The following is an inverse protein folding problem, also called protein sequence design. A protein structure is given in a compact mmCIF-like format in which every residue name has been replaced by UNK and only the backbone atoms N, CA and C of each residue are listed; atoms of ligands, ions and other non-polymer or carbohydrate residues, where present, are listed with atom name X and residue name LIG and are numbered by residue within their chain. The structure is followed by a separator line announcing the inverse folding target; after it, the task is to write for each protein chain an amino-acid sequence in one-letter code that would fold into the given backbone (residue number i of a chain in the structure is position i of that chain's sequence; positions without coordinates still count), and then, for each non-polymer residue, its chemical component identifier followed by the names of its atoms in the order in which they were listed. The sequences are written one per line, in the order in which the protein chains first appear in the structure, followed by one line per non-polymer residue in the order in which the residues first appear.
data_IF_187238342132
#
_entry.id   IF_187238342132
#
_cell.length_a   1.000
_cell.length_b   1.000
_cell.length_c   1.000
_cell.angle_alpha   90.00
_cell.angle_beta   90.00
_cell.angle_gamma   90.00
#
_symmetry.space_group_name_H-M   'P 1'
#
loop_
_entity.id
_entity.type
_entity.pdbx_description
1 polymer ?
#
# COMPACT_ATOMS: atom_id res chain seq x y z
N UNK A 1 5.48 -25.45 14.46
CA UNK A 1 5.12 -24.40 14.70
C UNK A 1 5.96 -24.09 12.92
N UNK A 2 5.15 -24.28 11.88
CA UNK A 2 6.10 -23.57 11.20
C UNK A 2 7.36 -22.27 10.69
N UNK A 3 8.04 -22.17 10.39
CA UNK A 3 8.73 -21.16 10.25
C UNK A 3 8.76 -20.39 8.58
N UNK A 4 7.88 -19.43 8.20
CA UNK A 4 7.65 -19.20 6.87
C UNK A 4 8.90 -18.25 6.28
N UNK A 5 9.39 -19.27 5.18
CA UNK A 5 10.65 -18.66 4.49
C UNK A 5 10.45 -17.86 3.27
N UNK A 6 10.34 -16.69 3.57
CA UNK A 6 10.20 -15.33 2.73
C UNK A 6 11.48 -14.75 1.65
N UNK A 7 11.39 -14.39 0.51
CA UNK A 7 12.54 -14.26 -0.46
C UNK A 7 11.66 -12.65 -0.79
N UNK A 8 12.69 -12.16 -1.03
CA UNK A 8 12.69 -10.45 -2.10
C UNK A 8 12.42 -10.69 -3.31
N UNK A 9 11.47 -10.37 -4.02
CA UNK A 9 11.27 -9.55 -5.58
C UNK A 9 11.68 -8.25 -5.41
N UNK A 10 12.97 -7.84 -5.73
CA UNK A 10 13.18 -6.43 -5.95
C UNK A 10 14.40 -6.50 -4.78
N UNK A 11 15.56 -5.52 -4.97
CA UNK A 11 16.76 -5.36 -4.70
C UNK A 11 16.79 -3.79 -4.59
N UNK A 12 15.91 -2.87 -4.16
CA UNK A 12 16.09 -1.98 -3.79
C UNK A 12 15.67 -1.21 -2.29
N UNK A 13 15.38 0.48 -2.16
CA UNK A 13 15.78 0.59 -0.51
C UNK A 13 14.75 -0.20 -0.18
N UNK A 14 13.45 -0.20 -0.44
CA UNK A 14 12.47 -0.99 0.56
C UNK A 14 12.43 -2.17 0.64
N UNK A 15 13.13 -3.20 -0.43
CA UNK A 15 13.83 -4.75 0.33
C UNK A 15 14.26 -4.53 1.35
N UNK A 16 15.71 -3.30 1.53
CA UNK A 16 16.39 -3.24 2.78
C UNK A 16 15.28 -2.97 4.01
N UNK A 17 14.78 -2.15 3.86
CA UNK A 17 13.79 -1.13 5.16
C UNK A 17 13.01 -3.10 5.18
N UNK A 18 12.62 -3.71 4.75
CA UNK A 18 11.72 -5.03 4.85
C UNK A 18 12.70 -6.15 5.57
N UNK A 19 14.05 -6.69 5.00
CA UNK A 19 14.58 -7.53 5.68
C UNK A 19 14.96 -6.50 7.75
N UNK A 20 15.68 -5.15 7.07
CA UNK A 20 15.45 -4.91 8.58
C UNK A 20 14.33 -4.74 9.66
N UNK A 21 12.81 -4.43 9.32
CA UNK A 21 11.66 -4.76 9.74
C UNK A 21 11.34 -6.07 10.34
N UNK A 22 11.83 -7.11 9.59
CA UNK A 22 11.19 -8.77 9.17
C UNK A 22 11.74 -9.42 10.92
N UNK A 23 12.89 -8.35 11.51
CA UNK A 23 13.34 -9.07 12.74
C UNK A 23 12.11 -8.79 13.89
N UNK A 24 11.79 -7.78 13.51
CA UNK A 24 10.55 -7.58 14.77
C UNK A 24 9.42 -8.32 14.32
N UNK A 25 9.40 -9.49 13.26
CA UNK A 25 8.30 -9.80 13.26
C UNK A 25 8.38 -11.23 13.68
N UNK A 26 7.09 -12.44 14.29
CA UNK A 26 7.43 -13.46 14.61
C UNK A 26 7.18 -14.56 13.24
N UNK A 27 7.83 -15.56 13.03
CA UNK A 27 7.09 -16.98 12.51
C UNK A 27 7.59 -16.98 11.05
N UNK A 28 8.87 -15.54 10.58
CA UNK A 28 9.57 -16.09 9.61
C UNK A 28 10.65 -15.76 9.32
N UNK A 29 11.45 -16.23 8.17
CA UNK A 29 12.72 -15.79 8.22
C UNK A 29 13.11 -15.61 6.46
N UNK A 30 13.81 -13.99 6.27
CA UNK A 30 14.09 -14.08 4.90
C UNK A 30 15.45 -14.44 4.60
N UNK A 31 15.24 -15.43 3.55
CA UNK A 31 16.08 -16.04 3.34
C UNK A 31 16.76 -16.16 1.71
N UNK A 32 16.06 -15.48 1.19
CA UNK A 32 16.38 -15.37 -0.44
C UNK A 32 15.84 -13.56 -1.21
N UNK A 33 16.76 -13.85 -2.07
CA UNK A 33 16.79 -12.26 -2.44
C UNK A 33 16.86 -12.02 -4.18
N UNK A 34 16.01 -11.57 -5.01
CA UNK A 34 16.25 -11.98 -6.77
C UNK A 34 15.76 -10.48 -7.28
N UNK A 35 16.41 -10.25 -8.64
CA UNK A 35 15.81 -9.37 -9.30
C UNK A 35 16.77 -10.01 -10.59
N UNK A 36 16.35 -9.67 -11.77
CA UNK A 36 16.73 -9.57 -12.94
C UNK A 36 18.06 -9.30 -13.59
N UNK A 37 18.57 -7.99 -12.99
CA UNK A 37 19.83 -7.74 -12.53
C UNK A 37 20.80 -8.07 -11.53
N UNK A 38 21.85 -9.22 -12.09
CA UNK A 38 22.22 -9.27 -11.32
C UNK A 38 23.33 -8.38 -10.25
N UNK A 39 23.68 -6.88 -11.11
CA UNK A 39 24.54 -6.16 -10.48
C UNK A 39 23.67 -5.52 -9.31
N UNK A 40 22.32 -5.64 -9.51
CA UNK A 40 21.61 -5.18 -8.76
C UNK A 40 21.68 -5.92 -7.17
N UNK A 41 21.49 -7.26 -7.46
CA UNK A 41 21.68 -8.20 -6.55
C UNK A 41 23.12 -8.51 -6.03
N UNK A 42 24.09 -8.13 -6.54
CA UNK A 42 25.50 -8.12 -6.31
C UNK A 42 25.65 -6.76 -4.98
N UNK A 43 24.92 -5.68 -5.34
CA UNK A 43 24.71 -4.87 -4.79
C UNK A 43 24.52 -4.86 -3.02
N UNK A 44 22.87 -5.35 -3.33
CA UNK A 44 21.57 -5.86 -2.11
C UNK A 44 22.74 -6.61 -0.87
N UNK A 45 23.09 -7.52 -1.79
CA UNK A 45 23.97 -8.31 -1.11
C UNK A 45 25.59 -7.99 0.17
N UNK A 46 25.72 -6.79 -0.52
CA UNK A 46 27.14 -5.98 -0.39
C UNK A 46 25.67 -4.98 1.45
N UNK A 47 25.04 -4.18 0.10
CA UNK A 47 24.05 -3.56 1.69
C UNK A 47 23.47 -4.81 3.14
N UNK A 48 23.12 -5.89 3.00
CA UNK A 48 22.48 -6.31 3.51
C UNK A 48 23.53 -7.63 4.09
N UNK A 49 24.93 -7.53 4.22
CA UNK A 49 25.58 -8.41 4.55
C UNK A 49 25.49 -8.92 5.98
N UNK A 50 25.01 -7.82 7.30
CA UNK A 50 24.55 -8.08 8.43
C UNK A 50 23.23 -9.05 9.08
N UNK A 51 22.32 -9.30 7.79
CA UNK A 51 21.54 -10.55 7.66
C UNK A 51 21.80 -11.43 6.90
N UNK A 52 21.27 -12.58 7.67
CA UNK A 52 21.76 -14.00 7.37
C UNK A 52 20.65 -14.54 6.25
N UNK A 53 21.01 -13.67 4.68
CA UNK A 53 19.91 -14.04 3.56
C UNK A 53 21.22 -14.95 2.71
N UNK A 54 20.61 -16.23 2.73
CA UNK A 54 21.52 -17.08 2.01
C UNK A 54 21.48 -17.61 0.15
N UNK A 55 20.13 -16.87 -0.44
CA UNK A 55 20.19 -17.05 -1.62
C UNK A 55 20.23 -15.62 -2.18
N UNK A 56 21.22 -15.61 -3.40
CA UNK A 56 20.80 -14.30 -4.17
C UNK A 56 21.10 -15.00 -5.69
N UNK A 57 20.10 -14.37 -6.78
CA UNK A 57 20.08 -15.02 -8.02
C UNK A 57 18.97 -14.11 -8.30
N UNK A 58 19.61 -14.13 -9.81
CA UNK A 58 18.93 -13.55 -11.18
C UNK A 58 17.76 -14.61 -11.65
N UNK A 59 17.28 -15.45 -11.60
CA UNK A 59 16.58 -16.52 -11.74
C UNK A 59 15.48 -16.79 -10.99
N UNK A 60 14.43 -16.37 -11.41
CA UNK A 60 13.35 -16.01 -11.03
C UNK A 60 12.12 -18.09 -10.52
N UNK A 61 12.52 -18.74 -11.29
CA UNK A 61 11.77 -19.90 -11.24
C UNK A 61 13.19 -20.68 -10.12
N UNK A 62 14.42 -20.65 -10.15
CA UNK A 62 14.89 -21.23 -8.78
C UNK A 62 15.01 -20.52 -7.47
N UNK A 63 14.61 -19.22 -7.74
CA UNK A 63 14.36 -18.28 -6.78
C UNK A 63 12.80 -18.90 -5.87
N UNK A 64 11.80 -19.02 -6.78
CA UNK A 64 10.28 -19.56 -6.32
C UNK A 64 10.66 -21.07 -5.42
N UNK A 65 11.50 -21.81 -6.11
CA UNK A 65 11.58 -23.03 -5.29
C UNK A 65 12.14 -23.16 -3.85
N UNK A 66 12.73 -21.68 -3.51
CA UNK A 66 13.51 -21.97 -2.14
C UNK A 66 12.69 -21.09 -1.17
N UNK A 67 11.67 -20.83 -1.54
CA UNK A 67 10.48 -19.70 -0.70
C UNK A 67 9.39 -20.44 -0.47
N UNK A 68 8.48 -20.30 0.72
CA UNK A 68 6.87 -20.53 0.79
C UNK A 68 6.36 -19.08 0.45
N UNK A 69 6.89 -17.84 0.61
CA UNK A 69 5.75 -16.72 0.58
C UNK A 69 6.89 -15.70 -0.19
N UNK A 70 6.06 -14.68 -1.03
CA UNK A 70 7.25 -13.75 -1.44
C UNK A 70 6.75 -11.99 -0.94
N UNK A 71 7.78 -11.19 -0.68
CA UNK A 71 7.31 -10.20 -0.79
C UNK A 71 8.03 -8.99 -2.38
N UNK A 72 7.06 -8.91 -2.75
CA UNK A 72 7.19 -7.72 -4.08
C UNK A 72 7.40 -6.78 -4.12
N UNK A 73 8.71 -6.13 -4.05
CA UNK A 73 8.62 -4.53 -4.45
C UNK A 73 9.98 -4.03 -5.41
N UNK A 74 9.57 -4.73 -7.20
CA UNK A 74 10.07 -4.49 -7.97
C UNK A 74 9.52 -3.56 -8.62
N UNK A 75 10.15 -3.17 -9.60
CA UNK A 75 9.23 -1.53 -10.79
C UNK A 75 7.88 -1.80 -11.24
N UNK A 76 6.95 -1.07 -10.86
CA UNK A 76 5.52 -1.05 -10.89
C UNK A 76 4.91 -1.83 -11.91
N UNK A 77 5.63 -2.07 -13.09
CA UNK A 77 4.83 -2.53 -14.66
C UNK A 77 5.22 -4.42 -14.46
N UNK A 78 6.31 -4.06 -13.18
CA UNK A 78 6.51 -6.11 -13.11
C UNK A 78 5.81 -6.64 -12.24
N UNK A 79 5.00 -5.94 -10.96
CA UNK A 79 4.12 -6.41 -10.41
C UNK A 79 3.24 -7.52 -9.79
N UNK A 80 2.20 -7.45 -11.44
CA UNK A 80 1.26 -8.40 -11.38
C UNK A 80 1.94 -9.77 -12.33
N UNK A 81 3.07 -9.34 -13.05
CA UNK A 81 3.58 -10.22 -13.85
C UNK A 81 4.43 -11.52 -12.48
N UNK A 82 4.82 -11.18 -11.69
CA UNK A 82 5.68 -11.73 -10.76
C UNK A 82 4.81 -12.39 -9.60
N UNK A 83 3.69 -11.82 -9.18
CA UNK A 83 2.82 -12.48 -8.28
C UNK A 83 1.80 -13.05 -9.15
N UNK A 84 1.48 -13.47 -10.02
CA UNK A 84 0.78 -14.25 -10.92
C UNK A 84 1.40 -15.63 -10.71
N UNK A 85 2.75 -15.62 -11.38
CA UNK A 85 3.79 -16.78 -11.44
C UNK A 85 3.90 -17.07 -10.30
N UNK A 86 3.90 -16.27 -9.06
CA UNK A 86 4.45 -17.00 -7.67
C UNK A 86 2.93 -17.96 -7.16
N UNK A 87 1.96 -17.12 -7.00
CA UNK A 87 0.63 -17.21 -7.41
C UNK A 87 0.28 -19.00 -7.73
N UNK A 88 0.66 -18.95 -9.14
CA UNK A 88 0.51 -20.41 -9.58
C UNK A 88 1.70 -21.21 -9.00
N UNK A 89 2.22 -21.40 -8.44
CA UNK A 89 3.12 -21.76 -7.90
C UNK A 89 3.21 -22.15 -6.66
N UNK A 90 1.55 -21.54 -5.94
CA UNK A 90 1.39 -22.28 -4.19
C UNK A 90 2.06 -21.43 -3.50
N UNK A 91 2.96 -19.96 -4.03
CA UNK A 91 3.77 -19.55 -3.01
C UNK A 91 2.62 -17.75 -2.79
N UNK A 92 2.67 -17.99 -1.10
CA UNK A 92 1.68 -16.66 -0.83
C UNK A 92 2.71 -15.51 -1.27
N UNK A 93 1.83 -14.53 -1.60
CA UNK A 93 2.38 -13.20 -1.99
C UNK A 93 1.74 -11.64 -1.30
N UNK A 94 3.05 -10.99 -0.63
CA UNK A 94 3.19 -9.72 -0.47
C UNK A 94 3.45 -8.64 -1.52
N UNK A 95 2.41 -7.85 -1.96
CA UNK A 95 3.31 -6.94 -3.11
C UNK A 95 2.24 -5.87 -3.18
N UNK A 96 3.75 -5.27 -2.86
CA UNK A 96 3.63 -3.54 -3.08
C UNK A 96 2.77 -2.97 -4.19
N UNK A 97 1.97 -1.91 -3.93
CA UNK A 97 1.32 -1.05 -4.48
C UNK A 97 1.82 -0.17 -5.88
N UNK A 98 1.34 -0.43 -6.87
CA UNK A 98 0.26 -0.49 -7.29
C UNK A 98 0.16 -2.51 -7.56
N UNK A 99 -0.70 -2.95 -7.41
CA UNK A 99 -0.83 -4.58 -7.42
C UNK A 99 -0.89 -4.76 -8.67
N UNK A 100 -1.53 -4.19 -9.57
CA UNK A 100 -1.85 -4.10 -10.84
C UNK A 100 -2.36 -2.72 -11.43
N UNK A 101 -2.32 -2.94 -12.54
CA UNK A 101 -2.79 -1.47 -13.70
C UNK A 101 -4.47 -1.44 -14.03
N UNK A 102 -4.97 -2.93 -13.99
CA UNK A 102 -6.41 -3.00 -14.14
C UNK A 102 -6.76 -3.64 -13.15
N UNK A 103 -8.37 -3.33 -13.34
CA UNK A 103 -9.59 -4.30 -12.39
C UNK A 103 -9.63 -5.84 -12.66
N UNK A 104 -9.29 -5.91 -13.67
CA UNK A 104 -9.38 -7.81 -13.95
C UNK A 104 -7.86 -8.16 -13.86
N UNK A 105 -7.02 -7.37 -13.78
CA UNK A 105 -5.65 -8.10 -13.16
C UNK A 105 -5.72 -8.35 -12.23
N UNK A 106 -6.25 -7.14 -11.53
CA UNK A 106 -6.68 -7.58 -9.39
C UNK A 106 -7.48 -9.01 -9.42
N UNK A 107 -8.73 -8.82 -10.09
CA UNK A 107 -9.51 -9.72 -9.78
C UNK A 107 -8.48 -10.99 -10.14
N UNK A 108 -8.01 -11.74 -11.30
CA UNK A 108 -7.84 -12.48 -11.81
C UNK A 108 -6.30 -13.08 -10.76
N UNK A 109 -5.55 -12.27 -9.96
CA UNK A 109 -4.86 -12.29 -9.00
C UNK A 109 -5.53 -13.20 -7.72
N UNK A 110 -6.35 -12.45 -7.06
CA UNK A 110 -7.17 -13.04 -6.20
C UNK A 110 -7.58 -13.99 -5.89
N UNK A 111 -8.52 -14.16 -7.48
CA UNK A 111 -8.77 -15.55 -7.66
C UNK A 111 -8.44 -16.60 -7.79
N UNK A 112 -6.60 -16.18 -8.02
CA UNK A 112 -5.38 -17.85 -8.19
C UNK A 112 -5.11 -17.86 -6.85
N UNK A 113 -4.82 -16.71 -5.93
CA UNK A 113 -4.02 -16.47 -4.72
C UNK A 113 -5.74 -17.94 -4.10
N UNK A 114 -6.86 -17.60 -4.05
CA UNK A 114 -8.12 -18.40 -3.58
C UNK A 114 -8.04 -19.67 -3.97
N UNK A 115 -8.18 -20.37 -5.11
CA UNK A 115 -8.20 -21.01 -5.71
C UNK A 115 -6.72 -21.88 -5.16
N UNK A 116 -5.75 -21.53 -5.27
CA UNK A 116 -4.35 -22.45 -4.78
C UNK A 116 -4.49 -22.40 -3.36
N UNK A 117 -5.01 -21.98 -2.64
CA UNK A 117 -5.43 -21.81 -0.52
C UNK A 117 -4.10 -21.22 -0.68
N UNK A 118 -3.91 -20.00 -0.89
CA UNK A 118 -2.33 -19.04 -0.48
C UNK A 118 -2.87 -18.07 -0.29
N UNK A 119 -2.45 -17.13 0.50
CA UNK A 119 -2.53 -15.78 1.04
C UNK A 119 -1.72 -14.71 -0.29
N UNK A 120 -2.68 -13.68 -0.61
CA UNK A 120 -2.34 -12.48 -1.14
C UNK A 120 -2.56 -11.39 -0.46
N UNK A 121 -1.52 -10.33 -0.48
CA UNK A 121 -2.11 -9.26 0.21
C UNK A 121 -1.38 -7.83 -0.54
N UNK A 122 -1.83 -6.90 -0.58
CA UNK A 122 -1.84 -5.86 -1.27
C UNK A 122 -0.55 -4.94 -0.04
N UNK A 123 0.48 -4.23 -0.19
CA UNK A 123 0.97 -3.55 1.26
C UNK A 123 0.90 -2.53 0.97
N UNK A 124 -0.01 -1.86 1.26
CA UNK A 124 -0.68 -0.30 1.71
C UNK A 124 0.09 -0.53 3.43
N UNK A 125 0.77 0.23 4.19
CA UNK A 125 1.59 0.07 4.80
C UNK A 125 0.70 0.34 6.08
N UNK A 126 -0.02 1.82 5.82
CA UNK A 126 -0.79 2.68 6.76
C UNK A 126 -2.08 1.47 7.05
N UNK A 127 -2.59 0.85 6.41
CA UNK A 127 -3.55 -0.09 6.29
C UNK A 127 -3.53 -1.03 8.02
N UNK A 128 -2.02 -1.63 7.71
CA UNK A 128 -2.12 -2.68 8.78
C UNK A 128 -1.21 -1.86 10.73
N UNK A 129 -1.28 -0.14 10.54
CA UNK A 129 -0.53 0.09 11.51
C UNK A 129 -1.74 0.62 12.63
N UNK A 130 -1.25 0.06 13.95
CA UNK A 130 -2.63 0.00 15.22
C UNK A 130 -3.56 1.19 15.15
N UNK A 131 -2.15 2.43 14.94
CA UNK A 131 -3.66 3.71 15.16
C UNK A 131 -4.10 4.11 14.04
N UNK A 132 -3.75 3.64 13.03
CA UNK A 132 -5.29 3.72 11.67
C UNK A 132 -6.19 2.60 12.04
N UNK A 133 -5.89 1.38 12.34
CA UNK A 133 -7.11 0.73 13.32
C UNK A 133 -8.16 1.02 14.49
N UNK A 134 -7.16 2.06 15.27
CA UNK A 134 -7.94 2.73 16.47
C UNK A 134 -8.71 3.92 15.79
N UNK A 135 -8.13 4.96 14.60
CA UNK A 135 -9.05 5.62 14.25
C UNK A 135 -9.99 5.49 13.13
N UNK A 136 -10.34 4.30 12.46
CA UNK A 136 -11.26 3.50 11.94
C UNK A 136 -12.49 3.00 13.09
N UNK A 137 -11.81 2.39 14.02
CA UNK A 137 -12.77 2.25 14.84
C UNK A 137 -13.51 3.90 16.06
N UNK A 138 -12.90 4.57 15.91
CA UNK A 138 -13.85 5.53 16.36
C UNK A 138 -14.27 6.32 15.26
N UNK A 139 -14.16 6.30 13.96
CA UNK A 139 -15.53 6.72 12.92
C UNK A 139 -15.90 5.79 12.97
N UNK A 140 -15.99 4.40 13.15
CA UNK A 140 -17.53 3.46 13.29
C UNK A 140 -17.85 3.77 14.12
N UNK A 141 -17.48 4.54 15.43
CA UNK A 141 -17.91 4.27 16.66
C UNK A 141 -19.55 4.99 16.55
N UNK A 142 -19.81 6.13 15.57
CA UNK A 142 -20.63 7.25 15.66
C UNK A 142 -20.72 8.18 16.25
N UNK A 143 -19.58 8.66 17.58
CA UNK A 143 -19.47 9.88 17.47
C UNK A 143 -19.07 10.63 16.94
N UNK A 144 -18.70 11.28 15.67
CA UNK A 144 -18.98 11.87 14.35
C UNK A 144 -20.26 11.92 13.72
N UNK A 145 -20.93 10.85 13.84
CA UNK A 145 -22.49 11.03 12.97
C UNK A 145 -21.84 10.48 12.11
N UNK A 146 -22.93 10.35 10.88
CA UNK A 146 -22.95 9.89 9.72
C UNK A 146 -21.69 10.79 8.99
N UNK A 147 -21.09 9.52 8.72
CA UNK A 147 -19.85 10.24 7.61
C UNK A 147 -19.98 10.87 6.29
N UNK A 148 -19.80 12.25 5.73
CA UNK A 148 -19.94 12.66 4.99
C UNK A 148 -18.85 13.62 3.98
N UNK A 149 -17.77 13.18 4.69
CA UNK A 149 -16.72 13.52 3.45
C UNK A 149 -15.32 13.01 4.21
N UNK A 150 -14.37 12.34 3.25
CA UNK A 150 -12.93 12.13 3.58
C UNK A 150 -12.18 12.84 2.72
N UNK A 151 -11.05 13.28 3.33
CA UNK A 151 -9.79 13.89 2.68
C UNK A 151 -8.65 13.25 3.25
N UNK A 152 -7.83 12.67 1.99
CA UNK A 152 -6.33 12.14 2.78
C UNK A 152 -5.42 12.59 1.35
N UNK A 153 -4.74 13.04 2.47
CA UNK A 153 -3.34 13.52 1.37
C UNK A 153 -1.74 12.67 1.78
N UNK A 154 -1.09 12.30 0.50
CA UNK A 154 -0.04 11.83 0.52
C UNK A 154 1.07 12.14 -0.25
N UNK A 155 2.24 13.30 0.82
CA UNK A 155 3.32 13.41 -0.79
C UNK A 155 4.27 13.29 0.28
N UNK A 156 5.06 13.05 -0.48
CA UNK A 156 7.02 13.05 -0.43
C UNK A 156 7.57 13.92 -1.68
N UNK A 157 8.54 14.23 -1.09
CA UNK A 157 8.90 14.94 -2.83
C UNK A 157 10.48 14.28 -2.98
N UNK A 158 9.98 13.98 -3.99
CA UNK A 158 11.09 13.06 -4.98
C UNK A 158 12.25 14.11 -5.62
N UNK A 159 13.28 13.78 -5.85
CA UNK A 159 14.37 14.69 -6.38
C UNK A 159 13.93 14.59 -8.42
N UNK A 160 14.59 15.92 -8.83
CA UNK A 160 14.24 15.95 -10.37
C UNK A 160 14.98 14.60 -10.63
N UNK A 161 16.00 14.04 -10.86
CA UNK A 161 16.78 12.75 -11.19
C UNK A 161 16.26 11.61 -10.83
N UNK A 162 15.27 11.42 -10.25
CA UNK A 162 14.52 10.04 -9.87
C UNK A 162 13.69 9.58 -10.94
N UNK A 163 13.65 8.69 -10.71
CA UNK A 163 12.59 7.14 -12.18
C UNK A 163 11.24 7.64 -11.82
N UNK A 164 10.92 7.83 -10.65
CA UNK A 164 9.51 8.54 -10.19
C UNK A 164 9.40 9.42 -11.06
N UNK A 165 9.68 11.09 -10.63
CA UNK A 165 9.96 11.85 -11.41
C UNK A 165 10.33 11.91 -13.18
N UNK A 166 10.45 10.88 -13.21
CA UNK A 166 11.28 11.04 -15.16
C UNK A 166 10.26 10.32 -16.09
N UNK A 167 9.44 9.38 -15.27
CA UNK A 167 9.28 8.29 -16.34
C UNK A 167 7.42 8.90 -16.38
N UNK A 168 7.14 9.54 -17.44
CA UNK A 168 5.50 9.21 -17.68
C UNK A 168 4.71 8.50 -17.87
N UNK A 169 5.49 6.93 -17.94
CA UNK A 169 4.71 5.66 -18.11
C UNK A 169 4.42 5.35 -16.82
N UNK A 170 4.94 4.90 -15.84
CA UNK A 170 5.24 4.19 -14.87
C UNK A 170 5.62 5.07 -13.35
N UNK A 171 5.59 6.10 -13.56
CA UNK A 171 6.05 6.71 -12.76
C UNK A 171 5.21 8.45 -12.52
N UNK A 172 5.65 9.26 -11.46
CA UNK A 172 4.25 10.46 -11.20
C UNK A 172 3.91 10.20 -9.72
N UNK A 173 3.12 11.08 -9.47
CA UNK A 173 2.36 11.35 -7.85
C UNK A 173 1.58 10.15 -8.02
N UNK A 174 0.61 10.20 -8.81
CA UNK A 174 -0.61 8.88 -8.71
C UNK A 174 -0.06 7.50 -7.87
N UNK A 175 0.39 7.18 -9.54
CA UNK A 175 1.08 5.71 -9.62
C UNK A 175 2.12 5.15 -8.26
N UNK A 176 2.71 6.33 -7.53
CA UNK A 176 3.66 6.10 -7.06
C UNK A 176 2.73 6.28 -5.34
N UNK A 177 1.88 7.08 -4.99
CA UNK A 177 1.18 7.53 -4.00
C UNK A 177 -0.12 7.30 -4.08
N UNK A 178 -0.87 6.98 -5.01
CA UNK A 178 -2.40 7.16 -4.84
C UNK A 178 -2.76 5.62 -4.23
N UNK A 179 -2.33 4.46 -4.34
CA UNK A 179 -2.61 4.09 -3.37
C UNK A 179 -3.10 4.00 -1.49
N UNK A 180 -2.17 4.92 -1.35
CA UNK A 180 -1.85 5.55 -0.15
C UNK A 180 -2.61 6.07 0.49
N UNK A 181 -3.00 7.34 -0.29
CA UNK A 181 -4.51 8.09 -0.21
C UNK A 181 -5.61 7.78 -0.70
N UNK A 182 -5.76 6.64 -1.55
CA UNK A 182 -7.05 6.14 -1.39
C UNK A 182 -7.53 5.25 -0.93
N UNK A 183 -6.71 4.39 -0.19
CA UNK A 183 -6.81 3.13 1.23
C UNK A 183 -7.96 3.93 2.20
N UNK A 184 -7.56 4.73 2.51
CA UNK A 184 -8.40 5.31 3.79
C UNK A 184 -9.39 5.61 3.61
N UNK A 185 -9.92 6.33 2.08
CA UNK A 185 -11.03 6.48 1.33
C UNK A 185 -11.84 5.16 1.51
N UNK A 186 -11.21 4.36 0.81
CA UNK A 186 -11.97 2.92 0.71
C UNK A 186 -12.54 1.82 1.74
N UNK A 187 -11.24 2.44 2.91
CA UNK A 187 -11.94 2.36 4.01
C UNK A 187 -13.08 2.10 5.00
N UNK A 188 -13.29 3.65 4.88
CA UNK A 188 -14.56 4.26 5.47
C UNK A 188 -15.45 4.40 4.61
N UNK A 189 -15.52 5.08 3.63
CA UNK A 189 -16.52 4.75 2.72
C UNK A 189 -16.98 3.68 1.38
N UNK A 190 -16.23 2.70 1.39
CA UNK A 190 -16.57 1.58 1.28
C UNK A 190 -16.43 1.62 -1.05
N UNK A 191 -16.73 0.52 -1.21
CA UNK A 191 -16.28 0.03 -2.35
C UNK A 191 -17.52 0.57 -4.00
N UNK A 192 -18.44 1.00 -3.29
CA UNK A 192 -19.85 1.67 -4.14
C UNK A 192 -20.01 2.92 -4.68
N UNK A 193 -18.64 3.87 -4.71
CA UNK A 193 -18.42 4.74 -5.31
C UNK A 193 -18.95 5.03 -6.93
N UNK A 194 -20.14 6.18 -7.28
CA UNK A 194 -20.47 6.46 -8.26
C UNK A 194 -19.85 7.19 -9.51
N UNK A 195 -19.14 8.17 -9.13
CA UNK A 195 -18.08 8.96 -9.76
C UNK A 195 -16.98 9.13 -9.99
N UNK A 196 -15.39 9.20 -10.17
CA UNK A 196 -14.25 9.68 -10.07
C UNK A 196 -13.65 10.26 -11.20
N UNK A 197 -13.10 11.55 -10.56
CA UNK A 197 -12.69 12.51 -11.31
C UNK A 197 -11.24 12.76 -11.07
N UNK A 198 -10.25 13.23 -11.78
CA UNK A 198 -8.80 13.79 -11.40
C UNK A 198 -8.48 14.87 -12.20
N UNK A 199 -7.71 15.59 -11.57
CA UNK A 199 -7.04 16.60 -11.87
C UNK A 199 -5.62 16.33 -11.74
N UNK A 200 -4.49 17.02 -12.46
CA UNK A 200 -3.01 16.88 -12.71
C UNK A 200 -2.53 18.42 -12.77
N UNK A 201 -1.18 18.23 -12.16
CA UNK A 201 -0.28 19.50 -12.49
C UNK A 201 1.06 18.42 -13.04
N UNK A 202 1.41 18.52 -14.07
CA UNK A 202 2.40 17.75 -15.15
C UNK A 202 3.83 18.22 -15.21
N UNK A 203 4.78 18.09 -15.27
CA UNK A 203 5.42 18.53 -15.12
C UNK A 203 6.63 18.59 -17.25
N UNK A 204 7.27 18.82 -17.24
CA UNK A 204 7.49 18.64 -18.91
C UNK A 204 8.12 17.39 -19.47
N UNK A 205 8.20 16.38 -18.74
CA UNK A 205 8.42 15.17 -18.87
C UNK A 205 7.11 14.57 -19.41
N UNK A 206 5.91 14.76 -18.55
CA UNK A 206 4.53 14.53 -18.97
C UNK A 206 4.08 13.72 -18.08
N UNK A 207 4.78 13.95 -16.69
CA UNK A 207 4.49 13.27 -15.57
C UNK A 207 4.02 13.77 -14.28
N UNK A 208 2.99 13.52 -13.50
CA UNK A 208 2.46 14.22 -12.97
C UNK A 208 2.80 14.65 -11.41
N UNK A 209 3.36 15.26 -11.28
CA UNK A 209 4.00 16.17 -10.31
C UNK A 209 2.65 16.77 -9.15
N UNK A 210 1.60 16.49 -9.17
CA UNK A 210 0.73 16.52 -8.38
C UNK A 210 -0.57 15.82 -9.13
N UNK A 211 -1.67 15.35 -8.27
CA UNK A 211 -2.92 15.07 -8.58
C UNK A 211 -3.85 15.33 -7.64
N UNK A 212 -5.07 15.53 -7.89
CA UNK A 212 -6.38 15.56 -7.10
C UNK A 212 -7.07 14.37 -7.65
N UNK A 213 -7.61 13.53 -6.58
CA UNK A 213 -8.91 12.70 -7.15
C UNK A 213 -9.89 13.36 -5.99
N UNK A 214 -10.83 13.20 -7.09
CA UNK A 214 -12.46 13.60 -6.52
C UNK A 214 -12.91 12.50 -6.61
N UNK A 215 -14.09 11.78 -5.53
CA UNK A 215 -14.95 10.42 -5.05
C UNK A 215 -15.97 10.44 -4.93
N UNK A 216 -17.48 10.65 -5.49
CA UNK A 216 -18.78 10.88 -5.08
C UNK A 216 -19.02 9.36 -5.12
N UNK A 217 -20.03 9.34 -4.12
CA UNK A 217 -20.48 8.21 -3.55
C UNK A 217 -21.99 8.70 -3.57
N UNK A 218 -22.96 7.96 -2.85
CA UNK A 218 -24.68 8.27 -3.07
C UNK A 218 -24.73 9.34 -1.71
N UNK A 219 -24.37 9.26 -0.98
CA UNK A 219 -24.62 10.00 0.54
C UNK A 219 -23.05 10.40 0.73
N UNK A 220 -22.19 10.80 0.20
CA UNK A 220 -21.00 11.15 0.97
C UNK A 220 -19.72 11.75 -0.62
N UNK A 221 -18.65 11.92 -0.42
CA UNK A 221 -17.79 12.34 -0.74
C UNK A 221 -16.45 12.23 -0.47
N UNK A 222 -15.17 12.21 -1.22
CA UNK A 222 -14.11 11.78 -0.96
C UNK A 222 -13.05 12.62 -1.83
N UNK A 223 -11.78 13.34 -1.29
CA UNK A 223 -10.77 13.82 -2.08
C UNK A 223 -9.46 13.12 -1.55
N UNK A 224 -8.70 12.78 -2.44
CA UNK A 224 -7.62 12.16 -2.56
C UNK A 224 -6.26 13.46 -3.06
N UNK A 225 -5.27 13.71 -2.43
CA UNK A 225 -4.05 14.75 -2.88
C UNK A 225 -3.32 14.00 -2.90
N UNK A 226 -2.21 13.44 -3.89
CA UNK A 226 -1.01 12.99 -4.01
C UNK A 226 0.07 14.01 -4.75
N UNK A 227 1.53 14.35 -4.02
CA UNK A 227 2.37 14.95 -4.60
C UNK A 227 3.81 14.06 -4.84
N UNK A 228 4.61 14.49 -5.35
CA UNK A 228 5.65 14.20 -5.57
C UNK A 228 7.09 15.71 -5.98
N UNK A 229 6.51 16.64 -6.11
CA UNK A 229 6.20 17.77 -6.36
C UNK A 229 5.88 18.61 -5.70
N UNK A 230 5.29 18.79 -5.28
CA UNK A 230 4.10 19.58 -4.13
C UNK A 230 4.22 19.03 -3.04
N UNK A 231 4.49 19.62 -1.89
CA UNK A 231 4.57 19.12 -0.21
C UNK A 231 2.97 19.81 -0.38
N UNK A 232 2.31 18.84 0.27
CA UNK A 232 0.81 19.10 0.89
C UNK A 232 0.95 18.76 2.34
N UNK A 233 0.27 19.00 3.04
CA UNK A 233 -0.48 19.32 4.66
C UNK A 233 0.34 17.48 5.56
N UNK A 234 -0.44 16.50 4.82
CA UNK A 234 -0.09 15.37 4.87
C UNK A 234 -0.93 14.94 6.13
N UNK A 235 -2.46 15.38 6.03
CA UNK A 235 -3.44 15.07 7.21
C UNK A 235 -4.57 13.98 6.61
N UNK A 236 -5.40 13.55 7.40
CA UNK A 236 -6.29 12.30 7.23
C UNK A 236 -7.56 13.45 7.87
N UNK A 237 -8.52 13.98 7.19
CA UNK A 237 -9.97 14.12 7.41
C UNK A 237 -10.74 13.45 7.28
N UNK A 238 -11.51 13.30 8.41
CA UNK A 238 -13.15 12.16 8.32
C UNK A 238 -14.20 13.06 8.73
N UNK A 239 -15.17 14.00 7.78
CA UNK A 239 -16.27 14.82 8.54
C UNK A 239 -17.29 13.84 8.19
N UNK A 240 -17.67 14.23 9.49
CA UNK A 240 -19.63 14.22 9.89
C UNK A 240 -20.56 14.43 10.09
N UNK A 241 -21.70 14.14 10.80
CA UNK A 241 -22.23 15.06 11.39
C UNK A 241 -22.65 15.78 12.41
N UNK A 242 -21.89 14.90 13.54
CA UNK A 242 -21.51 15.18 14.79
C UNK A 242 -19.95 16.12 15.28
N UNK A 243 -19.42 15.78 14.31
CA UNK A 243 -17.97 15.97 14.20
C UNK A 243 -17.01 15.94 13.28
N UNK A 244 -15.49 15.97 13.38
CA UNK A 244 -14.43 15.33 12.26
C UNK A 244 -13.70 14.71 13.44
N UNK A 245 -12.82 13.53 12.61
CA UNK A 245 -11.47 13.42 13.28
C UNK A 245 -10.28 13.80 12.16
N UNK A 246 -9.62 14.14 12.90
CA UNK A 246 -8.69 14.79 11.80
C UNK A 246 -7.04 13.99 12.16
N UNK A 247 -6.13 13.33 11.34
CA UNK A 247 -5.08 12.90 11.72
C UNK A 247 -3.62 13.38 11.63
N UNK A 248 -2.90 14.39 12.70
CA UNK A 248 -1.76 15.15 12.01
C UNK A 248 -0.83 14.48 11.07
N UNK A 249 0.22 15.27 10.78
CA UNK A 249 0.60 15.43 9.21
C UNK A 249 1.99 14.20 10.45
N UNK A 250 2.58 13.05 9.76
CA UNK A 250 2.24 12.26 8.78
C UNK A 250 1.28 11.54 8.65
N UNK A 251 -0.03 11.70 7.88
CA UNK A 251 -1.32 10.94 9.08
C UNK A 251 -1.13 9.23 8.74
N UNK A 252 -0.38 8.83 7.81
CA UNK A 252 0.26 7.31 7.35
C UNK A 252 0.52 6.73 8.58
N UNK A 253 1.77 7.55 9.41
CA UNK A 253 2.01 6.65 10.91
C UNK A 253 0.70 6.91 11.42
N UNK A 254 -0.15 7.45 11.77
CA UNK A 254 -1.11 7.47 12.56
C UNK A 254 -0.89 7.32 14.21
N UNK A 255 0.16 8.77 14.15
CA UNK A 255 0.76 8.75 15.82
C UNK A 255 -0.11 9.64 16.64
N UNK A 256 -1.22 10.63 16.13
CA UNK A 256 -2.00 11.54 16.71
C UNK A 256 -3.03 12.06 16.14
N UNK A 257 -4.01 11.66 16.46
CA UNK A 257 -5.61 12.25 15.91
C UNK A 257 -6.50 12.53 16.76
N UNK A 258 -7.26 13.30 16.50
CA UNK A 258 -8.45 14.44 17.59
C UNK A 258 -9.63 14.13 16.89
N UNK A 259 -10.34 13.92 17.60
CA UNK A 259 -12.20 13.93 17.38
C UNK A 259 -12.39 15.51 17.80
N UNK A 260 -13.20 15.76 16.96
CA UNK A 260 -13.32 17.91 17.49
C UNK A 260 -14.79 17.86 17.06
N UNK A 261 -15.56 18.50 17.57
CA UNK A 261 -17.15 18.63 17.82
C UNK A 261 -17.42 19.80 17.31
N UNK A 262 -18.96 20.18 17.18
CA UNK A 262 -19.26 21.40 17.77
C UNK A 262 -18.93 22.59 18.05
N UNK A 263 -19.03 21.69 19.15
CA UNK A 263 -18.29 22.52 20.39
C UNK A 263 -16.58 22.61 20.53
N UNK A 264 -16.28 23.62 20.07
CA UNK A 264 -14.60 23.46 19.49
C UNK A 264 -14.38 23.70 21.12
N UNK A 265 -14.62 23.83 22.58
CA UNK A 265 -14.12 23.56 23.68
C UNK A 265 -14.02 21.69 23.65
N UNK A 266 -15.05 20.86 23.03
CA UNK A 266 -14.25 19.73 23.71
C UNK A 266 -13.62 18.94 22.55
N UNK A 267 -12.40 18.50 23.00
CA UNK A 267 -11.44 17.77 22.18
C UNK A 267 -10.88 16.69 22.80
N UNK A 268 -10.98 15.50 21.81
CA UNK A 268 -11.12 13.94 22.34
C UNK A 268 -9.47 13.24 21.50
N UNK A 269 -8.32 13.45 22.33
CA UNK A 269 -6.94 13.43 21.87
C UNK A 269 -6.36 11.87 21.99
N UNK A 270 -6.14 11.36 20.96
CA UNK A 270 -5.23 10.18 20.72
C UNK A 270 -3.92 10.12 20.61
N UNK A 271 -3.09 9.21 21.19
CA UNK A 271 -1.90 9.19 20.86
C UNK A 271 -1.02 7.36 20.52
N UNK A 272 -1.63 6.73 19.41
CA UNK A 272 -1.59 5.54 19.45
C UNK A 272 0.11 5.29 19.25
N UNK A 273 0.64 4.01 19.47
CA UNK A 273 2.06 4.10 19.16
C UNK A 273 2.00 3.53 17.96
N UNK A 274 3.77 4.27 17.05
CA UNK A 274 3.44 3.61 16.40
C UNK A 274 5.86 2.92 16.14
N UNK A 275 5.55 1.68 16.45
CA UNK A 275 7.11 1.96 16.08
C UNK A 275 7.63 1.61 15.37
N UNK A 276 8.82 1.67 14.66
CA UNK A 276 9.74 1.26 13.78
C UNK A 276 10.17 2.24 12.50
N UNK A 277 9.57 1.59 11.24
CA UNK A 277 9.29 2.25 10.10
C UNK A 277 8.41 1.94 9.89
N UNK A 278 7.45 0.93 10.53
CA UNK A 278 6.31 0.46 10.25
C UNK A 278 5.68 -0.97 9.20
N UNK A 279 6.72 -1.26 8.54
CA UNK A 279 6.39 -2.19 7.77
C UNK A 279 6.61 -3.46 8.41
N UNK A 280 7.29 -3.69 10.10
CA UNK A 280 6.50 -4.75 10.81
C UNK A 280 5.22 -5.03 10.79
N UNK A 281 4.41 -4.43 10.88
CA UNK A 281 2.89 -4.52 10.70
C UNK A 281 1.99 -5.18 10.08
N UNK A 282 2.56 -4.93 9.18
CA UNK A 282 2.13 -5.71 7.70
C UNK A 282 2.76 -6.74 7.30
N UNK A 283 3.77 -7.29 7.91
CA UNK A 283 4.51 -8.25 7.65
C UNK A 283 3.74 -9.67 8.76
N UNK A 284 3.41 -8.85 10.13
CA UNK A 284 3.29 -9.15 11.29
C UNK A 284 1.77 -9.99 10.37
N UNK A 285 0.74 -8.93 10.00
CA UNK A 285 -0.36 -9.38 9.18
C UNK A 285 -0.41 -10.46 8.18
N UNK A 286 0.77 -9.95 7.71
CA UNK A 286 0.95 -11.25 6.19
C UNK A 286 1.13 -13.06 6.68
N UNK A 287 2.03 -12.61 7.76
CA UNK A 287 2.64 -13.91 9.06
C UNK A 287 1.62 -14.75 9.63
N UNK A 288 0.63 -13.80 10.10
CA UNK A 288 -0.42 -14.44 10.93
C UNK A 288 -1.36 -14.97 9.52
N UNK A 289 -2.12 -14.91 8.74
CA UNK A 289 -2.50 -14.98 7.49
C UNK A 289 -2.36 -16.34 7.12
N UNK A 290 -0.67 -16.28 6.45
CA UNK A 290 -0.37 -17.38 6.22
C UNK A 290 -0.59 -18.66 7.33
N UNK A 291 -0.59 -18.59 8.74
CA UNK A 291 -0.74 -19.53 9.42
C UNK A 291 -1.90 -19.25 10.21
N UNK A 292 -3.23 -18.28 9.85
CA UNK A 292 -4.29 -19.39 9.96
C UNK A 292 -5.22 -19.15 8.79
N UNK A 293 -4.94 -19.84 7.82
CA UNK A 293 -5.71 -19.96 6.45
C UNK A 293 -6.98 -20.73 7.12
N UNK A 294 -7.57 -19.65 6.15
CA UNK A 294 -9.00 -19.86 6.15
C UNK A 294 -10.25 -18.84 6.94
N UNK A 295 -9.20 -17.43 7.48
CA UNK A 295 -9.40 -16.39 8.26
C UNK A 295 -10.16 -15.57 7.31
N UNK A 296 -10.59 -15.21 7.74
CA UNK A 296 -11.38 -13.98 6.40
C UNK A 296 -11.16 -12.32 6.71
N UNK A 297 -11.31 -12.45 8.04
CA UNK A 297 -10.56 -10.54 8.98
C UNK A 297 -9.38 -10.17 8.39
N UNK A 298 -9.39 -9.49 6.79
CA UNK A 298 -8.29 -8.59 6.63
C UNK A 298 -8.12 -7.92 6.68
N UNK A 299 -7.21 -7.04 7.27
CA UNK A 299 -7.25 -5.44 7.48
C UNK A 299 -7.39 -4.56 6.64
N UNK A 300 -6.78 -5.06 5.04
CA UNK A 300 -7.22 -4.83 3.78
C UNK A 300 -7.64 -5.94 2.71
N UNK A 301 -9.02 -5.74 2.71
CA UNK A 301 -9.59 -7.12 2.07
C UNK A 301 -9.09 -6.94 0.59
N UNK A 302 -9.34 -8.23 -0.23
CA UNK A 302 -9.25 -8.30 -1.49
C UNK A 302 -10.68 -7.59 -2.44
N UNK A 303 -11.42 -7.16 -1.82
CA UNK A 303 -12.28 -6.11 -2.68
C UNK A 303 -11.86 -4.79 -2.41
N UNK A 304 -11.45 -4.52 -1.20
CA UNK A 304 -11.00 -2.98 -1.07
C UNK A 304 -10.13 -2.59 -2.06
N UNK A 305 -8.72 -3.87 -1.92
CA UNK A 305 -7.51 -3.93 -2.32
C UNK A 305 -7.77 -3.72 -4.43
N UNK A 306 -9.44 -4.40 -5.04
CA UNK A 306 -10.03 -4.25 -5.99
C UNK A 306 -10.03 -2.70 -6.55
N UNK A 307 -11.08 -2.12 -5.81
CA UNK A 307 -11.14 -1.26 -5.62
C UNK A 307 -9.96 -0.07 -5.81
N UNK A 308 -9.15 -0.16 -5.00
CA UNK A 308 -7.84 0.88 -4.81
C UNK A 308 -7.72 0.86 -7.13
N UNK A 309 -7.18 -0.71 -6.99
CA UNK A 309 -6.75 -1.15 -8.49
C UNK A 309 -8.16 -0.43 -9.87
N UNK A 310 -9.05 -0.74 -9.41
CA UNK A 310 -10.18 0.08 -10.06
C UNK A 310 -9.90 1.30 -10.79
N UNK A 311 -9.49 2.25 -9.47
CA UNK A 311 -9.42 3.92 -9.63
C UNK A 311 -8.05 4.44 -10.03
N UNK A 312 -6.83 3.12 -10.13
CA UNK A 312 -5.76 3.32 -10.80
C UNK A 312 -5.78 3.28 -12.23
N UNK A 313 -6.80 2.45 -12.41
CA UNK A 313 -6.72 2.19 -13.90
C UNK A 313 -7.95 3.07 -14.73
N UNK A 314 -8.94 3.37 -14.16
CA UNK A 314 -9.34 4.93 -14.22
C UNK A 314 -8.70 5.61 -14.46
N UNK A 315 -7.78 5.79 -13.50
CA UNK A 315 -6.38 7.15 -13.89
C UNK A 315 -5.69 7.08 -15.02
N UNK A 316 -5.48 5.67 -15.09
CA UNK A 316 -4.26 5.37 -16.61
C UNK A 316 -5.04 5.88 -17.50
N UNK A 317 -6.13 5.69 -17.80
CA UNK A 317 -7.48 5.70 -19.01
C UNK A 317 -7.47 7.12 -19.25
N UNK A 318 -8.17 7.85 -18.10
CA UNK A 318 -7.87 9.18 -18.04
C UNK A 318 -6.57 10.17 -18.97
N UNK A 319 -5.20 9.71 -18.32
CA UNK A 319 -4.32 9.90 -18.42
C UNK A 319 -3.86 9.18 -20.36
N UNK A 320 -4.67 8.63 -20.66
CA UNK A 320 -4.69 7.77 -22.13
C UNK A 320 -3.04 7.29 -22.23
N UNK A 321 -2.42 6.67 -21.31
CA UNK A 321 -1.56 5.83 -20.84
C UNK A 321 -1.30 4.57 -21.46
N UNK A 322 -0.64 4.10 -22.65
CA UNK A 322 -0.94 2.69 -23.37
C UNK A 322 0.48 1.93 -22.55
N UNK A 323 -0.07 0.68 -21.94
CA UNK A 323 1.10 -0.04 -21.83
C UNK A 323 1.48 -1.17 -22.81
#
# INVERSE_FOLDING_TARGET
FNITKVGLVGTGLIAERFVAEARYASGLIVTSAYNPDIESVNQFKKNCSEYEIDIYTDKYDEFLEKVDAVYIASTHETHYKYAKVALKQGKHVLCEKPLAFTKKESIELYNLAKNQGVVLMEAIKAAYCPGFQQLLNVVQSGKIGEIKDVEACFSRIATVESRERKDPKYGGAFLEYGGNALMPIIKILGQNYQSVTFDSLDNELGTDDYTKVQIRYKDAMATAKVGMAVKSEGQLIVAGTKGYVIAQSPWWLTEKFDVRYEDESIIEHYEPKFIGDGLRYEISEFIAKIHQLGENAYKLTAGESIAITDITEKFIKWRKIIY
#
